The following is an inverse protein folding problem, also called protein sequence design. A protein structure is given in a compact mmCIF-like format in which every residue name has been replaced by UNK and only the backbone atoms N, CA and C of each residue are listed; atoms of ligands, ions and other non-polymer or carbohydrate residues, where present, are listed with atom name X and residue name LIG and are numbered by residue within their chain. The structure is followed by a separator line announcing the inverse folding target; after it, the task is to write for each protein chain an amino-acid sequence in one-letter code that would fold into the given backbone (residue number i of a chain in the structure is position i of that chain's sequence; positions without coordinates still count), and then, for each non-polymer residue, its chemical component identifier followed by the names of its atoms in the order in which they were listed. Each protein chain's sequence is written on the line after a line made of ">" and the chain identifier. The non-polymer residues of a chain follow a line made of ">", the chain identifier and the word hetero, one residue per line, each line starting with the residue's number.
data_IF_733909279214
#
_entry.id   IF_733909279214
#
_cell.length_a   1.000
_cell.length_b   1.000
_cell.length_c   1.000
_cell.angle_alpha   90.00
_cell.angle_beta   90.00
_cell.angle_gamma   90.00
#
_symmetry.space_group_name_H-M   'P 1'
#
loop_
_entity.id
_entity.type
_entity.pdbx_description
1 polymer ?
#
# COMPACT_ATOMS: atom_id res chain seq x y z
N UNK A 1 4.99 16.51 13.17
CA UNK A 1 4.69 17.81 12.29
C UNK A 1 4.91 18.39 11.31
N UNK A 2 6.91 19.08 11.19
CA UNK A 2 7.22 19.11 9.81
C UNK A 2 7.55 17.92 9.23
N UNK A 3 7.94 17.01 9.38
CA UNK A 3 7.94 15.85 8.64
C UNK A 3 6.88 15.08 7.85
N UNK A 4 5.72 15.06 8.26
CA UNK A 4 4.55 14.58 7.26
C UNK A 4 3.99 15.60 6.28
N UNK A 5 4.21 16.82 6.91
CA UNK A 5 3.99 17.98 5.99
C UNK A 5 4.69 18.22 4.74
N UNK A 6 6.31 17.61 5.09
CA UNK A 6 6.93 17.70 3.64
C UNK A 6 6.71 15.98 2.97
N UNK A 7 6.62 14.87 3.65
CA UNK A 7 6.37 13.91 2.64
C UNK A 7 4.99 14.38 2.18
N UNK A 8 4.17 14.78 2.74
CA UNK A 8 2.38 15.15 1.77
C UNK A 8 2.73 15.81 0.68
N UNK A 9 3.59 17.35 0.75
CA UNK A 9 4.25 18.15 -0.88
C UNK A 9 5.14 17.09 -1.39
N UNK A 10 5.87 16.34 -1.11
CA UNK A 10 6.54 15.29 -1.71
C UNK A 10 5.90 14.59 -2.76
N UNK A 11 5.11 13.91 -2.30
CA UNK A 11 3.57 13.22 -3.17
C UNK A 11 2.71 14.08 -3.47
N UNK A 12 2.19 14.88 -3.21
CA UNK A 12 1.41 15.97 -4.00
C UNK A 12 1.99 16.00 -5.36
N UNK A 13 3.53 16.20 -5.38
CA UNK A 13 4.16 16.98 -6.57
C UNK A 13 4.30 15.54 -7.27
N UNK A 14 4.19 14.33 -7.05
CA UNK A 14 4.27 13.08 -8.10
C UNK A 14 2.71 13.22 -8.64
N UNK A 15 2.81 12.03 -9.71
CA UNK A 15 1.84 11.78 -10.88
C UNK A 15 0.92 10.85 -10.11
N UNK A 16 -0.33 10.38 -10.38
CA UNK A 16 -0.92 9.67 -9.92
C UNK A 16 -0.13 8.17 -10.15
N UNK A 17 0.59 7.92 -10.62
CA UNK A 17 1.13 6.58 -11.51
C UNK A 17 2.14 6.64 -10.48
N UNK A 18 3.06 7.56 -10.40
CA UNK A 18 4.03 7.58 -9.74
C UNK A 18 4.23 7.46 -7.95
N UNK A 19 2.83 8.09 -7.98
CA UNK A 19 1.92 7.78 -6.53
C UNK A 19 2.14 5.67 -6.25
N UNK A 20 1.09 5.42 -7.03
CA UNK A 20 0.82 4.05 -7.06
C UNK A 20 1.88 3.36 -7.41
N UNK A 21 3.43 3.53 -8.22
CA UNK A 21 4.45 3.05 -8.26
C UNK A 21 5.16 3.03 -6.52
N UNK A 22 5.45 4.52 -6.18
CA UNK A 22 5.75 4.52 -4.56
C UNK A 22 4.43 3.55 -3.93
N UNK A 23 3.42 3.39 -4.08
CA UNK A 23 2.35 2.40 -2.95
C UNK A 23 3.65 0.88 -3.31
N UNK A 24 3.39 0.16 -4.81
CA UNK A 24 3.93 -0.84 -4.23
C UNK A 24 5.46 -1.18 -3.71
N UNK A 25 6.44 -0.08 -4.35
CA UNK A 25 7.67 -0.04 -3.36
C UNK A 25 7.75 -0.14 -2.09
N UNK A 26 6.86 0.82 -1.60
CA UNK A 26 6.51 1.10 0.26
C UNK A 26 6.11 -0.18 1.06
N UNK A 27 5.29 -0.48 0.24
CA UNK A 27 4.62 -1.74 0.76
C UNK A 27 5.48 -2.99 0.66
N UNK A 28 6.08 -2.88 -0.47
CA UNK A 28 7.42 -4.25 -0.69
C UNK A 28 8.44 -3.88 0.53
N UNK A 29 8.87 -2.99 1.04
CA UNK A 29 9.52 -2.96 1.91
C UNK A 29 8.81 -3.09 3.23
N UNK A 30 7.53 -2.47 3.35
CA UNK A 30 7.48 -2.88 4.57
C UNK A 30 7.20 -4.21 5.31
N UNK A 31 6.72 -5.17 4.25
CA UNK A 31 6.14 -6.81 3.79
C UNK A 31 7.72 -7.22 4.00
N UNK A 32 8.45 -7.00 3.52
CA UNK A 32 10.21 -7.54 3.34
C UNK A 32 10.81 -7.44 4.39
N UNK A 33 11.30 -5.95 5.28
CA UNK A 33 11.67 -5.58 5.74
C UNK A 33 11.59 -5.30 7.33
N UNK A 34 9.79 -5.45 7.46
CA UNK A 34 9.24 -5.25 8.60
C UNK A 34 9.51 -6.85 9.25
N UNK A 35 10.63 -6.89 10.45
CA UNK A 35 10.44 -8.16 11.10
C UNK A 35 9.19 -9.23 11.96
N UNK A 36 8.00 -8.52 11.33
CA UNK A 36 7.09 -8.81 12.30
C UNK A 36 6.03 -10.41 11.84
N UNK A 37 5.75 -10.24 10.36
CA UNK A 37 4.71 -10.51 9.66
C UNK A 37 5.29 -11.62 8.63
N UNK A 38 6.27 -12.90 8.43
CA UNK A 38 6.56 -13.17 7.47
C UNK A 38 4.95 -13.83 6.57
N UNK A 39 3.80 -13.81 7.19
CA UNK A 39 2.56 -14.50 6.53
C UNK A 39 2.39 -13.16 5.72
N UNK A 40 2.41 -11.92 5.91
CA UNK A 40 2.19 -10.89 5.56
C UNK A 40 2.96 -10.85 4.10
N UNK A 41 4.47 -10.99 3.93
CA UNK A 41 5.08 -11.22 2.96
C UNK A 41 4.52 -11.69 1.86
N UNK A 42 4.69 -14.03 2.55
CA UNK A 42 3.99 -14.22 1.71
C UNK A 42 2.65 -14.22 0.77
N UNK A 43 1.98 -13.64 1.60
CA UNK A 43 0.16 -12.89 1.15
C UNK A 43 0.76 -11.88 0.03
N UNK A 44 1.34 -11.28 0.27
CA UNK A 44 1.63 -10.23 -0.36
C UNK A 44 2.45 -10.55 -2.27
N UNK A 45 3.50 -11.62 -2.15
CA UNK A 45 4.04 -12.47 -2.91
C UNK A 45 2.70 -12.96 -3.55
N UNK A 46 1.66 -13.47 -2.86
CA UNK A 46 0.52 -14.83 -3.31
C UNK A 46 -0.50 -13.75 -4.09
N UNK A 47 -1.16 -12.74 -3.52
CA UNK A 47 -1.50 -11.50 -4.55
C UNK A 47 -0.62 -10.63 -5.18
N UNK A 48 0.35 -10.39 -5.00
CA UNK A 48 0.66 -9.78 -6.08
C UNK A 48 0.69 -8.14 -6.16
N UNK A 49 1.52 -7.13 -5.31
CA UNK A 49 1.63 -6.19 -5.28
C UNK A 49 1.11 -5.36 -6.28
N UNK A 50 0.94 -5.57 -7.48
CA UNK A 50 0.34 -5.01 -8.68
C UNK A 50 -1.38 -4.94 -9.05
N UNK A 51 -1.59 -5.94 -8.29
CA UNK A 51 -2.81 -6.49 -8.83
C UNK A 51 -3.70 -5.89 -7.69
N UNK A 52 -3.54 -5.58 -6.69
CA UNK A 52 -3.59 -4.88 -5.33
C UNK A 52 -3.96 -3.74 -5.80
N UNK A 53 -2.50 -3.04 -6.11
CA UNK A 53 -2.46 -1.53 -6.20
C UNK A 53 -3.82 -1.30 -7.57
N UNK A 54 -3.47 -2.21 -8.70
CA UNK A 54 -4.74 -1.46 -9.50
C UNK A 54 -6.34 -2.26 -9.25
N UNK A 55 -6.40 -2.70 -8.19
CA UNK A 55 -7.55 -3.07 -8.39
C UNK A 55 -8.69 -2.52 -7.08
N UNK A 56 -7.45 -2.01 -6.26
CA UNK A 56 -7.81 -1.04 -5.12
C UNK A 56 -7.21 0.56 -5.21
N UNK A 57 -6.42 0.82 -4.89
CA UNK A 57 -5.93 1.94 -5.84
C UNK A 57 -5.86 2.75 -6.70
N UNK A 58 -5.70 1.89 -7.92
CA UNK A 58 -5.62 2.86 -9.56
C UNK A 58 -7.15 3.27 -9.38
N UNK A 59 -8.46 3.01 -9.17
CA UNK A 59 -9.43 3.93 -9.23
C UNK A 59 -9.93 4.97 -8.34
N UNK A 60 -8.84 5.44 -6.85
CA UNK A 60 -8.67 6.30 -6.00
C UNK A 60 -8.51 7.79 -7.08
N UNK A 61 -8.97 8.56 -6.08
CA UNK A 61 -8.80 10.14 -6.21
C UNK A 61 -6.93 10.32 -5.28
N UNK A 62 -6.15 10.78 -6.04
CA UNK A 62 -5.17 11.12 -5.74
C UNK A 62 -4.42 11.63 -4.67
N UNK A 63 -5.89 12.61 -3.79
CA UNK A 63 -5.61 13.18 -2.30
C UNK A 63 -5.64 11.52 -1.90
N UNK A 64 -7.04 10.48 -1.80
CA UNK A 64 -7.06 9.84 -1.31
C UNK A 64 -5.81 8.58 -0.88
N UNK A 65 -4.96 8.48 -2.21
CA UNK A 65 -3.76 8.00 -2.09
C UNK A 65 -2.81 8.47 -1.14
N UNK A 66 -2.65 10.00 -1.05
CA UNK A 66 -1.85 10.95 -0.24
C UNK A 66 -2.18 9.89 1.10
N UNK A 67 -2.97 10.36 1.62
CA UNK A 67 -3.96 10.08 2.67
C UNK A 67 -3.42 8.30 3.35
N UNK A 68 -3.58 7.88 2.37
CA UNK A 68 -3.30 6.45 2.71
C UNK A 68 -1.89 6.09 2.72
N UNK A 69 -1.16 6.83 1.93
CA UNK A 69 0.46 6.61 2.17
C UNK A 69 0.78 6.59 3.42
N UNK A 70 0.51 7.97 3.69
CA UNK A 70 0.68 8.84 5.05
C UNK A 70 0.56 7.61 5.97
N UNK A 71 -0.71 7.41 6.17
CA UNK A 71 -1.56 6.37 6.90
C UNK A 71 -0.95 4.91 6.72
N UNK A 72 0.30 4.67 6.51
CA UNK A 72 0.80 3.39 6.15
C UNK A 72 0.50 2.39 7.02
N UNK A 73 -0.77 2.26 8.00
CA UNK A 73 -1.39 0.94 8.43
C UNK A 73 -2.58 0.62 7.76
N UNK A 74 -3.58 1.88 7.44
CA UNK A 74 -4.54 1.63 6.88
C UNK A 74 -4.05 0.58 5.21
N UNK A 75 -3.38 0.98 5.05
CA UNK A 75 -2.97 0.46 3.38
C UNK A 75 -2.51 -1.04 3.87
N UNK A 76 -2.09 -1.45 4.61
CA UNK A 76 -1.61 -3.20 5.37
C UNK A 76 -3.39 -3.68 5.52
N UNK A 77 -4.17 -2.83 6.35
CA UNK A 77 -5.20 -3.67 6.07
C UNK A 77 -5.98 -3.38 4.86
N UNK A 78 -5.94 -2.84 4.09
CA UNK A 78 -6.70 -3.05 2.85
C UNK A 78 -5.74 -4.45 2.08
N UNK A 79 -4.64 -4.56 2.19
CA UNK A 79 -3.96 -5.13 1.70
C UNK A 79 -4.28 -6.62 2.13
N UNK A 80 -4.49 -6.98 3.63
CA UNK A 80 -4.99 -8.06 4.34
C UNK A 80 -6.68 -8.67 3.93
N UNK A 81 -7.37 -7.38 3.96
CA UNK A 81 -8.55 -7.70 3.78
C UNK A 81 -8.91 -8.01 2.18
N UNK A 82 -7.99 -7.42 1.09
CA UNK A 82 -8.07 -7.78 -0.45
C UNK A 82 -7.68 -9.37 -0.49
N UNK A 83 -6.53 -9.71 0.37
CA UNK A 83 -6.33 -11.03 0.47
C UNK A 83 -7.20 -11.82 0.97
N UNK A 84 -8.01 -11.64 2.06
CA UNK A 84 -9.14 -12.26 2.60
C UNK A 84 -10.34 -12.60 1.66
N UNK A 85 -10.67 -10.98 0.70
CA UNK A 85 -11.35 -11.29 -0.79
C UNK A 85 -11.39 -12.26 -1.53
N UNK A 86 -9.87 -12.83 -1.89
CA UNK A 86 -9.30 -13.32 -3.11
C UNK A 86 -9.52 -14.90 -2.14
N UNK A 87 -9.63 -15.17 -0.83
CA UNK A 87 -9.63 -16.62 -0.36
C UNK A 87 -8.23 -16.74 0.01
N UNK A 88 -7.10 -16.23 0.02
CA UNK A 88 -5.51 -16.25 0.05
C UNK A 88 -5.62 -16.64 1.96
N UNK A 89 -6.56 -15.99 2.78
CA UNK A 89 -6.83 -16.33 4.15
C UNK A 89 -7.82 -17.09 4.51
N UNK A 90 -8.01 -18.16 5.16
CA UNK A 90 -8.84 -18.55 6.01
C UNK A 90 -9.77 -17.86 6.87
N UNK A 91 -10.91 -17.25 6.93
CA UNK A 91 -12.00 -17.11 8.04
C UNK A 91 -11.44 -17.10 9.75
#
# INVERSE_FOLDING_TARGET
>A
MAEELNERAELEALSKEEILDCFEGALFEHVTEGEEMPELAELTIALGLKGFVNAKLAHREKDELIDLFLGGDKAIVELIDHAAEQGLLEE
#
